data_IF_083929542397
#
_entry.id   IF_083929542397
#
_cell.length_a   1.000
_cell.length_b   1.000
_cell.length_c   1.000
_cell.angle_alpha   90.00
_cell.angle_beta   90.00
_cell.angle_gamma   90.00
#
_symmetry.space_group_name_H-M   'P 1'
#
loop_
_entity.id
_entity.type
_entity.pdbx_description
1 polymer ?
#
# COMPACT_ATOMS: atom_id res chain seq x y z
N UNK A 1 6.40 -14.38 -7.34
CA UNK A 1 6.10 -15.10 -5.86
C UNK A 1 6.92 -16.97 -5.50
N UNK A 2 8.34 -16.80 -5.37
CA UNK A 2 8.61 -18.00 -5.51
C UNK A 2 8.43 -18.75 -3.66
N UNK A 3 7.62 -19.95 -4.02
CA UNK A 3 7.41 -20.64 -2.49
C UNK A 3 8.52 -21.24 -2.26
N UNK A 4 8.24 -21.48 -1.00
CA UNK A 4 9.22 -22.26 -0.24
C UNK A 4 10.60 -22.28 -0.47
N UNK A 5 10.86 -20.77 -0.59
CA UNK A 5 12.38 -20.50 -0.99
C UNK A 5 13.51 -20.79 -0.06
N UNK A 6 14.59 -21.95 -0.05
CA UNK A 6 15.40 -22.13 1.02
C UNK A 6 15.94 -20.97 0.93
N UNK A 7 16.54 -20.10 2.22
CA UNK A 7 17.31 -19.51 2.42
C UNK A 7 18.31 -19.52 3.47
N UNK A 8 19.55 -20.24 2.83
CA UNK A 8 20.98 -20.52 3.48
C UNK A 8 20.89 -19.31 4.67
N UNK A 9 21.25 -19.85 6.07
CA UNK A 9 21.47 -19.23 7.50
C UNK A 9 22.86 -19.95 8.12
N UNK A 10 23.71 -18.74 8.41
CA UNK A 10 24.85 -18.87 8.87
C UNK A 10 24.71 -19.22 11.14
N UNK A 11 25.37 -19.97 11.57
CA UNK A 11 25.04 -19.59 13.07
C UNK A 11 25.47 -18.43 13.83
N UNK A 12 25.70 -17.21 13.19
CA UNK A 12 26.47 -16.01 14.05
C UNK A 12 25.04 -15.19 13.06
N UNK A 13 24.48 -15.54 12.25
CA UNK A 13 22.99 -14.13 11.89
C UNK A 13 23.66 -13.42 10.36
N UNK A 14 24.94 -13.15 10.47
CA UNK A 14 25.55 -12.04 9.32
C UNK A 14 25.10 -12.14 7.94
N UNK A 15 24.96 -12.75 7.71
CA UNK A 15 24.22 -13.09 5.90
C UNK A 15 23.29 -12.06 5.68
N UNK A 16 23.84 -10.95 4.81
CA UNK A 16 22.93 -9.99 3.82
C UNK A 16 22.85 -10.55 2.47
N UNK A 17 21.67 -10.50 1.83
CA UNK A 17 21.67 -11.13 0.45
C UNK A 17 21.24 -9.76 -0.33
N UNK A 18 22.18 -9.48 -1.10
CA UNK A 18 22.05 -8.64 -2.63
C UNK A 18 20.90 -8.68 -3.50
N UNK A 19 20.61 -9.56 -3.46
CA UNK A 19 19.19 -9.91 -4.39
C UNK A 19 17.80 -10.02 -3.58
N UNK A 20 17.82 -9.65 -2.07
CA UNK A 20 16.55 -9.67 -1.74
C UNK A 20 16.78 -8.87 -0.41
N UNK A 21 15.86 -8.30 0.63
CA UNK A 21 16.33 -8.41 2.16
C UNK A 21 15.86 -9.80 3.03
N UNK A 22 16.02 -9.00 3.82
CA UNK A 22 15.28 -10.18 5.04
C UNK A 22 14.12 -10.25 5.32
N UNK A 23 13.52 -11.17 5.01
CA UNK A 23 11.70 -11.62 5.10
C UNK A 23 11.24 -10.72 3.87
N UNK A 24 12.01 -10.13 2.86
CA UNK A 24 10.88 -10.14 1.48
C UNK A 24 10.35 -10.90 1.07
N UNK A 25 8.93 -10.64 0.66
CA UNK A 25 7.89 -11.79 0.15
C UNK A 25 7.67 -11.48 -0.94
N UNK A 26 7.90 -9.79 -1.80
CA UNK A 26 7.76 -9.10 -3.07
C UNK A 26 8.15 -8.13 -3.24
N UNK A 27 8.87 -8.16 -4.61
CA UNK A 27 9.42 -6.98 -4.68
C UNK A 27 8.25 -5.61 -4.37
N UNK A 28 9.53 -4.45 -4.60
CA UNK A 28 8.86 -3.15 -4.22
C UNK A 28 8.12 -2.80 -5.29
N UNK A 29 8.07 -3.17 -6.54
CA UNK A 29 7.48 -2.26 -7.41
C UNK A 29 5.97 -3.02 -8.03
N UNK A 30 5.99 -4.75 -7.18
CA UNK A 30 4.27 -4.98 -7.17
C UNK A 30 3.52 -4.54 -6.45
N UNK A 31 4.22 -4.12 -4.76
CA UNK A 31 3.73 -3.21 -3.84
C UNK A 31 3.25 -2.05 -4.59
N UNK A 32 3.98 -1.19 -5.39
CA UNK A 32 3.88 0.14 -5.76
C UNK A 32 2.16 -0.11 -6.70
N UNK A 33 2.41 -1.26 -7.66
CA UNK A 33 1.72 -1.35 -8.41
C UNK A 33 0.15 -2.14 -7.97
N UNK A 34 0.14 -2.36 -6.78
CA UNK A 34 -1.12 -3.01 -5.64
C UNK A 34 -1.62 -1.56 -5.39
N UNK A 35 -1.05 -0.74 -4.88
CA UNK A 35 -1.14 0.79 -4.08
C UNK A 35 -2.24 1.38 -5.55
N UNK A 36 -1.55 1.53 -6.58
CA UNK A 36 -1.69 2.50 -7.60
C UNK A 36 -3.02 2.10 -8.01
N UNK A 37 -3.43 0.65 -8.33
CA UNK A 37 -4.73 0.22 -8.31
C UNK A 37 -5.48 0.35 -7.14
N UNK A 38 -5.34 -0.07 -5.98
CA UNK A 38 -6.24 0.30 -5.31
C UNK A 38 -6.40 1.92 -5.18
N UNK A 39 -5.84 2.94 -5.04
CA UNK A 39 -6.52 3.97 -5.26
C UNK A 39 -7.04 4.52 -6.43
N UNK A 40 -6.76 3.64 -7.47
CA UNK A 40 -7.60 3.66 -9.09
C UNK A 40 -9.26 3.32 -8.90
N UNK A 41 -9.21 2.78 -7.13
CA UNK A 41 -10.90 2.56 -6.81
C UNK A 41 -11.02 1.06 -7.31
N UNK A 42 -10.01 0.09 -7.36
CA UNK A 42 -9.96 -1.19 -7.77
C UNK A 42 -10.47 -1.58 -6.13
N UNK A 43 -11.29 -2.81 -5.55
CA UNK A 43 -11.84 -2.81 -4.51
C UNK A 43 -10.81 -4.19 -3.73
N UNK A 44 -10.52 -4.22 -2.69
CA UNK A 44 -9.54 -4.80 -1.99
C UNK A 44 -10.24 -6.43 -2.33
N UNK A 45 -11.39 -6.77 -2.08
CA UNK A 45 -11.60 -8.00 -3.15
C UNK A 45 -11.31 -8.48 -4.93
N UNK A 46 -11.29 -7.34 -5.21
CA UNK A 46 -10.70 -7.58 -6.95
C UNK A 46 -9.84 -7.91 -6.80
N UNK A 47 -8.62 -7.10 -6.25
CA UNK A 47 -6.99 -6.89 -6.35
C UNK A 47 -6.89 -8.16 -5.45
N UNK A 48 -7.57 -8.82 -4.61
CA UNK A 48 -7.65 -10.57 -4.40
C UNK A 48 -7.52 -11.38 -4.99
N UNK A 49 -8.48 -11.00 -5.80
CA UNK A 49 -8.55 -12.10 -7.17
C UNK A 49 -7.44 -11.94 -7.78
N UNK A 50 -6.89 -10.56 -8.90
CA UNK A 50 -6.17 -10.12 -9.41
C UNK A 50 -5.03 -11.02 -8.87
N UNK A 51 -4.58 -10.80 -7.51
CA UNK A 51 -3.00 -11.35 -7.25
C UNK A 51 -2.79 -12.91 -7.20
N UNK A 52 -4.10 -13.45 -6.46
CA UNK A 52 -4.68 -14.80 -6.74
C UNK A 52 -4.27 -15.75 -7.82
N UNK A 53 -5.00 -14.73 -9.05
CA UNK A 53 -4.71 -15.36 -10.87
C UNK A 53 -3.42 -15.12 -11.17
N UNK A 54 -2.33 -13.84 -10.45
CA UNK A 54 -1.38 -14.23 -11.16
C UNK A 54 -0.12 -14.23 -10.54
N UNK A 55 -0.18 -14.43 -9.59
CA UNK A 55 0.86 -15.29 -8.04
C UNK A 55 0.05 -16.29 -7.57
N UNK A 56 -0.96 -17.27 -7.47
CA UNK A 56 -1.63 -18.11 -6.99
C UNK A 56 -1.36 -17.86 -5.62
N UNK A 57 -1.78 -16.55 -5.05
CA UNK A 57 -1.65 -16.15 -3.68
C UNK A 57 -2.83 -14.76 -3.32
N UNK A 58 -3.82 -14.51 -2.97
CA UNK A 58 -4.52 -13.82 -2.34
C UNK A 58 -3.67 -12.36 -1.71
N UNK A 59 -4.12 -10.81 -1.37
CA UNK A 59 -3.62 -10.26 -1.10
C UNK A 59 -4.62 -10.04 0.34
N UNK A 60 -4.17 -9.87 1.62
CA UNK A 60 -5.23 -9.60 2.87
C UNK A 60 -5.45 -8.37 2.41
N UNK A 61 -6.73 -7.49 3.11
CA UNK A 61 -7.07 -6.27 3.34
C UNK A 61 -6.10 -5.28 4.21
N UNK A 62 -5.74 -6.24 5.14
CA UNK A 62 -3.81 -5.32 5.66
C UNK A 62 -2.84 -4.99 4.77
N UNK A 63 -2.54 -5.84 4.28
CA UNK A 63 -1.68 -5.96 3.13
C UNK A 63 -2.01 -5.05 1.83
N UNK A 64 -2.95 -4.36 1.70
CA UNK A 64 -3.23 -3.26 0.75
C UNK A 64 -3.36 -2.23 1.40
N UNK A 65 -3.34 -1.62 2.90
CA UNK A 65 -3.14 -0.80 3.98
C UNK A 65 -1.63 -0.52 3.39
N UNK A 66 -1.18 -1.67 4.13
CA UNK A 66 0.54 -1.37 4.13
C UNK A 66 1.11 -0.56 2.73
N UNK A 67 0.39 -1.26 1.72
CA UNK A 67 1.28 -1.06 0.45
C UNK A 67 0.80 0.41 -0.05
N UNK A 68 -0.15 1.38 0.66
CA UNK A 68 -0.45 2.44 0.40
C UNK A 68 0.32 3.63 1.28
N UNK A 69 0.60 3.23 2.46
CA UNK A 69 1.60 3.89 3.36
C UNK A 69 2.60 4.74 2.52
N UNK A 70 3.45 4.18 1.26
CA UNK A 70 4.43 4.81 0.35
C UNK A 70 3.68 5.86 0.01
N UNK A 71 2.31 6.03 -0.03
CA UNK A 71 1.38 7.49 -0.37
C UNK A 71 0.73 8.39 0.80
N UNK A 72 0.55 7.76 1.94
CA UNK A 72 0.39 8.68 3.10
C UNK A 72 1.47 10.25 2.77
N UNK A 73 2.74 9.75 2.38
CA UNK A 73 3.89 11.29 2.89
C UNK A 73 3.39 12.01 1.41
N UNK A 74 3.03 11.78 0.23
CA UNK A 74 2.27 12.49 -0.55
C UNK A 74 0.99 13.34 -0.60
N UNK A 75 0.33 12.39 0.12
CA UNK A 75 -1.07 12.89 0.52
C UNK A 75 -0.99 13.95 1.47
N UNK A 76 -0.49 13.52 2.46
CA UNK A 76 -0.17 14.94 3.28
C UNK A 76 0.49 16.04 2.85
N UNK A 77 1.18 16.00 1.76
CA UNK A 77 2.10 17.34 1.60
C UNK A 77 1.46 17.61 0.36
N UNK A 78 0.15 17.06 -0.36
CA UNK A 78 -0.78 17.65 -1.19
C UNK A 78 -1.22 18.68 -0.07
N UNK A 79 -1.68 17.98 0.65
CA UNK A 79 -2.87 18.56 1.87
C UNK A 79 -2.56 19.87 2.73
N UNK A 80 -1.15 19.67 2.84
CA UNK A 80 -0.66 20.88 3.83
C UNK A 80 0.22 22.11 2.93
N UNK A 81 0.10 21.23 0.96
CA UNK A 81 0.70 22.41 0.42
C UNK A 81 0.14 24.23 0.54
N UNK A 82 1.06 25.26 0.41
CA UNK A 82 0.73 26.16 0.57
C UNK A 82 0.08 26.80 -0.51
N UNK A 83 -1.08 27.22 -0.85
CA UNK A 83 -1.63 28.38 -1.89
C UNK A 83 -1.55 29.48 -2.38
N UNK A 84 0.02 29.48 -3.29
CA UNK A 84 1.14 30.59 -2.99
C UNK A 84 -0.08 31.85 -4.13
N UNK A 85 -0.93 30.83 -4.67
CA UNK A 85 -1.48 32.03 -6.20
C UNK A 85 -2.66 33.05 -5.75
N UNK A 86 -2.91 34.02 -6.10
CA UNK A 86 -4.15 35.06 -5.34
C UNK A 86 -4.95 34.40 -5.94
N UNK A 87 -6.13 33.73 -5.09
CA UNK A 87 -7.47 33.65 -5.61
C UNK A 87 -8.35 34.11 -5.45
N UNK A 88 -9.27 34.47 -6.44
CA UNK A 88 -10.39 35.59 -6.50
C UNK A 88 -11.87 35.14 -5.94
N UNK A 89 -11.80 33.69 -6.44
CA UNK A 89 -12.63 33.05 -6.20
C UNK A 89 -12.77 31.41 -5.42
N UNK A 90 -13.17 31.21 -4.34
CA UNK A 90 -13.14 29.37 -4.59
C UNK A 90 -14.38 29.15 -4.41
N UNK A 91 -14.57 28.01 -4.96
CA UNK A 91 -15.79 26.97 -5.35
C UNK A 91 -15.49 25.83 -4.42
N UNK A 92 -16.65 25.38 -3.44
CA UNK A 92 -16.63 24.03 -2.57
C UNK A 92 -17.94 23.02 -3.04
N UNK A 93 -17.32 22.10 -2.81
CA UNK A 93 -18.27 20.46 -2.78
C UNK A 93 -17.81 19.96 -1.58
N UNK A 94 -19.17 19.01 -2.22
CA UNK A 94 -19.64 18.18 -0.47
C UNK A 94 -20.22 16.61 -1.54
N UNK A 95 -19.34 15.98 -0.81
CA UNK A 95 -19.88 14.45 -0.84
C UNK A 95 -20.19 13.65 0.27
N UNK A 96 -21.45 13.03 0.79
CA UNK A 96 -21.71 12.48 1.44
C UNK A 96 -21.24 11.06 1.38
N UNK A 97 -20.49 9.89 2.89
CA UNK A 97 -20.59 9.17 2.59
C UNK A 97 -20.43 8.58 3.90
N UNK A 98 -21.58 7.19 3.83
CA UNK A 98 -21.76 6.20 4.69
C UNK A 98 -20.51 5.77 5.40
N UNK A 99 -19.65 6.95 6.13
CA UNK A 99 -18.77 6.26 7.27
C UNK A 99 -19.14 5.70 8.46
N UNK A 100 -18.42 4.02 8.91
CA UNK A 100 -18.58 3.64 9.91
C UNK A 100 -17.47 3.65 10.78
N UNK A 101 -17.42 4.31 11.98
CA UNK A 101 -16.55 4.63 12.99
C UNK A 101 -16.51 3.38 13.60
N UNK A 102 -15.38 3.04 13.51
CA UNK A 102 -15.09 1.91 14.73
C UNK A 102 -14.54 2.74 15.47
N UNK A 103 -15.47 2.51 17.15
CA UNK A 103 -14.82 3.11 18.42
C UNK A 103 -13.88 2.77 18.86
N UNK A 104 -12.73 3.03 19.01
CA UNK A 104 -11.31 2.62 19.65
C UNK A 104 -11.63 3.65 21.68
N UNK A 105 -12.36 2.68 22.33
CA UNK A 105 -12.47 3.31 23.16
C UNK A 105 -10.97 2.98 23.84
N UNK A 106 -10.53 4.48 24.26
CA UNK A 106 -9.18 4.85 24.94
C UNK A 106 -9.46 4.22 26.41
#
# INVERSE_FOLDING_TARGET
MIEDLEVPRTREGGISFRLFDKYQRRQEDVDSAIGKLFIAGVSTRKLKNITKDLFGKGLSATTCGETTEALEGEMKAYQTKEISDKVEFLFLDGMVQKVREIGVEN
#
